data_IF_528785991726
#
_entry.id   IF_528785991726
#
_cell.length_a   1.000
_cell.length_b   1.000
_cell.length_c   1.000
_cell.angle_alpha   90.00
_cell.angle_beta   90.00
_cell.angle_gamma   90.00
#
_symmetry.space_group_name_H-M   'P 1'
#
loop_
_entity.id
_entity.type
_entity.pdbx_description
1 polymer ?
#
# COMPACT_ATOMS: atom_id res chain seq x y z
N UNK A 1 29.28 -33.50 -12.29
CA UNK A 1 28.08 -34.01 -12.17
C UNK A 1 27.86 -32.49 -12.13
N UNK A 2 27.44 -31.44 -12.58
CA UNK A 2 26.61 -30.12 -12.05
C UNK A 2 25.31 -30.91 -12.04
N UNK A 3 24.72 -31.03 -11.03
CA UNK A 3 23.32 -31.23 -10.50
C UNK A 3 22.13 -30.25 -11.47
N UNK A 4 21.25 -31.58 -12.16
CA UNK A 4 20.47 -30.97 -12.99
C UNK A 4 19.20 -30.02 -12.50
N UNK A 5 19.19 -30.37 -11.10
CA UNK A 5 18.26 -29.64 -10.42
C UNK A 5 18.79 -28.41 -10.19
N UNK A 6 19.71 -27.57 -9.76
CA UNK A 6 20.91 -26.35 -9.53
C UNK A 6 20.49 -25.72 -10.92
N UNK A 7 20.55 -26.22 -12.04
CA UNK A 7 20.02 -25.66 -12.80
C UNK A 7 19.14 -25.30 -13.35
N UNK A 8 17.53 -25.78 -12.66
CA UNK A 8 16.59 -25.57 -12.82
C UNK A 8 15.76 -24.18 -12.22
N UNK A 9 16.08 -24.21 -10.78
CA UNK A 9 16.37 -23.09 -9.82
C UNK A 9 16.84 -22.25 -9.99
N UNK A 10 18.04 -22.10 -10.70
CA UNK A 10 19.05 -21.05 -11.37
C UNK A 10 17.94 -20.47 -12.52
N UNK A 11 17.29 -21.48 -13.48
CA UNK A 11 16.56 -20.58 -14.37
C UNK A 11 15.39 -19.79 -14.06
N UNK A 12 14.94 -20.19 -13.10
CA UNK A 12 13.61 -19.68 -12.35
C UNK A 12 13.59 -18.51 -11.53
N UNK A 13 14.94 -18.64 -10.69
CA UNK A 13 14.98 -16.90 -10.06
C UNK A 13 15.26 -16.02 -11.32
N UNK A 14 15.82 -16.44 -12.41
CA UNK A 14 16.22 -15.46 -13.07
C UNK A 14 15.13 -14.44 -13.99
N UNK A 15 13.91 -15.33 -14.30
CA UNK A 15 12.07 -14.91 -14.39
C UNK A 15 11.95 -13.98 -13.32
N UNK A 16 12.12 -14.83 -12.25
CA UNK A 16 11.03 -14.03 -11.13
C UNK A 16 11.95 -12.73 -10.82
N UNK A 17 12.77 -12.77 -10.37
CA UNK A 17 13.98 -11.26 -10.51
C UNK A 17 13.50 -9.86 -11.84
N UNK A 18 13.32 -10.90 -13.20
CA UNK A 18 12.66 -10.25 -14.41
C UNK A 18 11.28 -9.47 -13.98
N UNK A 19 10.61 -10.02 -13.27
CA UNK A 19 9.15 -9.66 -13.17
C UNK A 19 9.20 -8.83 -11.58
N UNK A 20 9.79 -9.11 -11.01
CA UNK A 20 10.09 -8.39 -9.44
C UNK A 20 11.15 -6.67 -10.51
N UNK A 21 11.39 -6.95 -11.19
CA UNK A 21 12.22 -5.43 -11.74
C UNK A 21 11.39 -4.73 -12.43
N UNK A 22 10.23 -5.54 -13.29
CA UNK A 22 9.48 -4.65 -13.88
C UNK A 22 8.03 -4.37 -13.06
N UNK A 23 7.89 -5.14 -11.60
CA UNK A 23 6.87 -4.46 -10.99
C UNK A 23 7.46 -3.56 -9.81
N UNK A 24 8.31 -3.43 -9.59
CA UNK A 24 9.26 -2.24 -8.87
C UNK A 24 9.15 -0.87 -9.89
N UNK A 25 9.53 -0.80 -11.16
CA UNK A 25 9.25 -0.32 -12.05
C UNK A 25 7.52 0.28 -12.08
N UNK A 26 7.07 -0.28 -12.29
CA UNK A 26 5.28 -0.58 -12.32
C UNK A 26 5.08 0.33 -11.20
N UNK A 27 5.35 -0.11 -9.75
CA UNK A 27 5.14 0.39 -8.84
C UNK A 27 5.51 2.04 -8.74
N UNK A 28 6.71 1.90 -9.05
CA UNK A 28 7.17 3.72 -9.35
C UNK A 28 6.35 4.69 -10.28
N UNK A 29 5.97 4.17 -11.19
CA UNK A 29 4.87 4.87 -12.10
C UNK A 29 3.59 5.00 -11.60
N UNK A 30 3.23 3.99 -11.07
CA UNK A 30 1.59 4.13 -10.42
C UNK A 30 1.53 4.52 -9.06
N UNK A 31 2.35 4.66 -8.51
CA UNK A 31 3.03 5.42 -7.25
C UNK A 31 3.04 7.03 -7.23
N UNK A 32 3.56 7.33 -8.51
CA UNK A 32 3.56 9.07 -9.47
C UNK A 32 2.20 9.21 -9.62
N UNK A 33 1.68 8.33 -10.64
CA UNK A 33 0.27 8.82 -10.95
C UNK A 33 -0.54 8.61 -9.21
N UNK A 34 -0.20 8.40 -8.33
CA UNK A 34 -1.24 8.48 -7.07
C UNK A 34 -0.70 9.57 -6.19
N UNK A 35 0.18 10.26 -6.27
CA UNK A 35 0.56 11.29 -5.86
C UNK A 35 0.50 12.38 -6.85
N UNK A 36 0.37 12.69 -7.84
CA UNK A 36 -0.14 13.54 -8.42
C UNK A 36 -2.04 14.03 -8.26
N UNK A 37 -2.27 12.80 -7.95
CA UNK A 37 -4.13 13.04 -7.26
C UNK A 37 -3.92 13.43 -5.93
N UNK A 38 -3.08 13.45 -5.16
CA UNK A 38 -3.07 12.98 -3.56
C UNK A 38 -2.52 14.52 -3.80
N UNK A 39 -1.63 15.59 -4.56
CA UNK A 39 -0.81 16.62 -4.20
C UNK A 39 -2.23 18.02 -4.66
N UNK A 40 -3.04 17.56 -5.72
CA UNK A 40 -3.63 18.14 -7.09
C UNK A 40 -5.02 18.01 -6.31
N UNK A 41 -5.41 17.07 -6.04
CA UNK A 41 -7.18 16.56 -6.40
C UNK A 41 -7.87 17.36 -4.76
N UNK A 42 -7.24 17.96 -3.77
CA UNK A 42 -8.47 18.66 -2.85
C UNK A 42 -7.96 20.32 -3.51
N UNK A 43 -7.02 20.62 -4.22
CA UNK A 43 -6.98 22.10 -5.26
C UNK A 43 -7.83 22.00 -6.03
N UNK A 44 -7.80 21.27 -6.91
CA UNK A 44 -8.67 21.24 -7.77
C UNK A 44 -10.44 20.82 -7.26
N UNK A 45 -10.57 20.25 -6.65
CA UNK A 45 -12.09 19.84 -5.97
C UNK A 45 -12.52 21.52 -5.15
N UNK A 46 -11.38 22.04 -4.59
CA UNK A 46 -11.71 23.67 -4.60
C UNK A 46 -12.46 24.39 -5.27
N UNK A 47 -11.91 24.23 -6.25
CA UNK A 47 -11.91 25.00 -7.57
C UNK A 47 -12.98 24.41 -8.51
N UNK A 48 -12.98 23.21 -8.50
CA UNK A 48 -14.53 22.85 -9.32
C UNK A 48 -15.80 22.24 -8.36
N UNK A 49 -15.97 21.93 -6.90
CA UNK A 49 -16.95 22.35 -6.13
C UNK A 49 -17.89 22.83 -6.19
N UNK A 50 -19.10 22.87 -6.30
CA UNK A 50 -20.28 23.68 -5.80
C UNK A 50 -20.23 24.39 -4.55
N UNK A 51 -19.57 23.77 -3.38
CA UNK A 51 -19.36 24.39 -2.22
C UNK A 51 -17.67 23.94 -1.84
N UNK A 52 -17.46 24.79 -0.96
CA UNK A 52 -16.24 24.23 -0.13
C UNK A 52 -16.08 23.53 0.51
N UNK A 53 -16.90 22.75 1.04
CA UNK A 53 -17.30 21.69 2.22
C UNK A 53 -17.00 20.16 1.31
N UNK A 54 -17.12 20.43 -0.29
CA UNK A 54 -16.84 19.55 -0.90
C UNK A 54 -15.37 18.96 -1.55
N UNK A 55 -14.73 19.99 -1.66
CA UNK A 55 -13.55 20.25 -2.04
C UNK A 55 -12.17 18.75 -2.26
N UNK A 56 -12.67 17.80 -0.65
CA UNK A 56 -12.04 17.11 -0.37
C UNK A 56 -12.66 15.30 -1.43
N UNK A 57 -13.84 15.36 -1.70
CA UNK A 57 -14.45 14.56 -2.32
C UNK A 57 -13.88 13.84 -3.48
N UNK A 58 -12.96 14.36 -4.38
CA UNK A 58 -12.03 13.85 -5.15
C UNK A 58 -11.08 12.58 -4.96
N UNK A 59 -10.43 13.22 -3.45
CA UNK A 59 -9.62 12.32 -2.82
C UNK A 59 -10.25 11.29 -1.98
N UNK A 60 -11.48 11.61 -1.43
CA UNK A 60 -12.66 10.64 -1.14
C UNK A 60 -12.75 9.53 -1.96
N UNK A 61 -13.42 9.82 -3.29
CA UNK A 61 -13.41 9.12 -4.19
C UNK A 61 -12.32 8.43 -5.13
N UNK A 62 -11.04 8.36 -4.77
CA UNK A 62 -10.08 7.88 -5.49
C UNK A 62 -9.55 6.71 -4.20
N UNK A 63 -9.51 7.14 -2.79
CA UNK A 63 -10.01 5.90 -1.62
C UNK A 63 -10.82 4.79 -2.18
N UNK A 64 -12.24 5.34 -2.59
CA UNK A 64 -13.27 4.28 -2.56
C UNK A 64 -12.62 3.25 -3.61
N UNK A 65 -12.59 4.17 -4.81
CA UNK A 65 -12.51 3.33 -5.58
C UNK A 65 -10.48 2.59 -5.58
N UNK A 66 -9.78 2.94 -4.35
CA UNK A 66 -8.96 1.92 -3.88
C UNK A 66 -9.58 0.73 -3.44
N UNK A 67 -10.36 0.78 -2.21
CA UNK A 67 -11.01 -0.30 -1.66
C UNK A 67 -11.36 -0.98 -2.30
N UNK A 68 -13.02 -0.42 -3.47
CA UNK A 68 -13.62 -1.40 -4.10
C UNK A 68 -12.84 -2.05 -5.34
N UNK A 69 -12.05 -1.72 -5.91
CA UNK A 69 -10.86 -2.19 -6.47
C UNK A 69 -10.53 -3.49 -6.40
N UNK A 70 -9.76 -3.63 -5.26
CA UNK A 70 -9.52 -4.65 -4.52
C UNK A 70 -9.99 -5.93 -4.77
N UNK A 71 -10.62 -6.21 -4.31
CA UNK A 71 -11.86 -7.61 -5.04
C UNK A 71 -11.75 -7.67 -6.52
N UNK A 72 -12.48 -7.14 -7.20
CA UNK A 72 -12.35 -6.92 -9.10
C UNK A 72 -11.08 -7.29 -9.58
N UNK A 73 -10.00 -6.68 -8.60
CA UNK A 73 -8.58 -7.01 -9.45
C UNK A 73 -7.91 -8.51 -9.12
N UNK A 74 -8.37 -9.31 -7.69
CA UNK A 74 -8.55 -10.49 -7.76
C UNK A 74 -9.15 -11.30 -8.17
N UNK A 75 -10.28 -11.16 -8.65
CA UNK A 75 -11.01 -12.22 -9.24
C UNK A 75 -10.76 -12.06 -10.99
N UNK A 76 -10.53 -10.80 -11.13
CA UNK A 76 -9.55 -10.82 -12.60
C UNK A 76 -8.75 -11.23 -12.57
N UNK A 77 -7.82 -11.15 -12.05
CA UNK A 77 -6.45 -12.21 -11.57
C UNK A 77 -6.67 -13.60 -11.88
N UNK A 78 -7.51 -14.21 -11.14
CA UNK A 78 -7.75 -15.68 -10.81
C UNK A 78 -8.45 -16.03 -12.10
N UNK A 79 -9.06 -14.97 -13.06
CA UNK A 79 -10.12 -15.38 -14.15
C UNK A 79 -9.44 -15.88 -15.48
N UNK A 80 -8.02 -14.51 -15.66
CA UNK A 80 -8.06 -13.92 -17.05
C UNK A 80 -6.29 -14.14 -16.76
N UNK A 81 -5.69 -14.38 -15.05
CA UNK A 81 -4.82 -13.80 -14.71
C UNK A 81 -3.85 -12.64 -14.51
N UNK A 82 -2.81 -12.43 -13.71
CA UNK A 82 -2.13 -11.39 -13.03
C UNK A 82 -2.03 -10.16 -14.33
N UNK A 83 -1.37 -11.11 -15.23
CA UNK A 83 -0.93 -9.65 -16.48
C UNK A 83 -2.52 -8.91 -16.89
N UNK A 84 -3.88 -9.34 -17.10
CA UNK A 84 -4.48 -8.98 -17.35
C UNK A 84 -5.36 -8.17 -16.51
N UNK A 85 -5.17 -8.56 -15.27
CA UNK A 85 -5.79 -7.32 -14.24
C UNK A 85 -4.69 -6.33 -14.19
N UNK A 86 -3.85 -6.07 -14.76
CA UNK A 86 -2.77 -5.26 -14.41
C UNK A 86 -2.46 -4.25 -15.79
N UNK A 87 -3.32 -4.75 -17.21
CA UNK A 87 -3.22 -4.18 -17.90
C UNK A 87 -4.77 -2.93 -17.77
N UNK A 88 -5.95 -3.89 -17.03
CA UNK A 88 -6.99 -3.34 -17.03
C UNK A 88 -6.75 -2.24 -16.21
N UNK A 89 -6.07 -2.17 -15.00
CA UNK A 89 -5.67 -1.42 -14.27
C UNK A 89 -5.11 -0.39 -14.62
N UNK A 90 -4.13 -0.79 -15.14
CA UNK A 90 -3.00 0.95 -16.09
C UNK A 90 -3.98 1.31 -16.97
N UNK A 91 -4.97 0.84 -17.80
CA UNK A 91 -6.18 1.30 -18.17
C UNK A 91 -6.93 2.13 -17.64
N UNK A 92 -7.25 1.76 -16.77
CA UNK A 92 -8.23 2.71 -15.76
C UNK A 92 -7.01 4.15 -15.57
N UNK A 93 -6.00 4.23 -14.98
CA UNK A 93 -5.27 5.15 -15.14
C UNK A 93 -4.88 5.73 -15.93
N UNK A 94 -4.78 5.09 -17.61
CA UNK A 94 -4.93 6.35 -18.64
C UNK A 94 -6.05 7.21 -18.60
N UNK A 95 -7.13 6.68 -18.35
CA UNK A 95 -8.60 6.94 -18.71
C UNK A 95 -8.57 8.21 -17.24
N UNK A 96 -8.55 8.21 -15.92
CA UNK A 96 -8.06 8.82 -14.96
C UNK A 96 -7.03 10.43 -15.73
N UNK A 97 -6.11 9.74 -16.31
CA UNK A 97 -5.38 10.90 -16.56
C UNK A 97 -6.27 12.08 -18.19
N UNK A 98 -6.73 11.69 -18.53
CA UNK A 98 -7.53 11.72 -19.69
C UNK A 98 -8.66 12.19 -19.36
N UNK A 99 -9.64 11.68 -18.42
CA UNK A 99 -11.11 12.23 -17.59
C UNK A 99 -10.75 13.68 -16.87
N UNK A 100 -9.44 13.26 -16.22
CA UNK A 100 -9.15 14.36 -15.30
C UNK A 100 -9.14 15.96 -15.60
N UNK A 101 -8.05 16.08 -17.11
CA UNK A 101 -7.56 16.57 -17.61
C UNK A 101 -8.82 17.67 -18.45
N UNK A 102 -9.71 16.36 -18.74
CA UNK A 102 -11.42 16.70 -19.54
C UNK A 102 -11.90 17.29 -18.33
N UNK A 103 -12.17 17.23 -17.19
CA UNK A 103 -12.90 17.98 -16.43
C UNK A 103 -13.13 19.00 -15.66
N UNK A 104 -11.09 18.93 -15.70
CA UNK A 104 -10.74 20.64 -15.46
C UNK A 104 -11.19 21.56 -16.49
N UNK A 105 -10.97 21.05 -17.89
CA UNK A 105 -10.78 22.16 -18.84
C UNK A 105 -12.80 22.56 -19.30
N UNK A 106 -13.38 21.70 -18.70
CA UNK A 106 -15.04 21.93 -18.78
C UNK A 106 -15.72 22.38 -17.20
N UNK A 107 -14.55 22.58 -16.33
CA UNK A 107 -14.61 22.77 -14.93
C UNK A 107 -16.35 22.03 -14.75
N UNK A 108 -15.88 20.49 -14.61
CA UNK A 108 -16.72 19.84 -14.21
C UNK A 108 -16.47 18.72 -12.92
N UNK A 109 -16.72 19.24 -11.85
CA UNK A 109 -16.48 18.81 -10.78
C UNK A 109 -16.94 17.22 -10.47
N UNK A 110 -18.24 16.75 -11.01
CA UNK A 110 -18.45 15.31 -10.65
C UNK A 110 -17.80 14.19 -11.67
N UNK A 111 -17.23 14.77 -13.14
CA UNK A 111 -16.66 14.24 -13.95
C UNK A 111 -14.74 14.37 -13.29
N UNK A 112 -14.31 14.86 -12.72
CA UNK A 112 -13.47 14.87 -12.09
C UNK A 112 -13.44 13.98 -10.73
N UNK A 113 -14.51 13.63 -10.25
CA UNK A 113 -15.24 13.00 -8.75
C UNK A 113 -14.63 10.88 -9.37
N UNK A 114 -15.15 11.46 -10.85
CA UNK A 114 -15.15 9.85 -11.26
C UNK A 114 -14.03 9.59 -11.81
N UNK A 115 -13.10 10.54 -12.60
CA UNK A 115 -11.55 10.39 -13.11
C UNK A 115 -10.85 9.97 -11.94
N UNK A 116 -10.80 10.64 -10.56
CA UNK A 116 -10.31 10.05 -9.35
C UNK A 116 -10.78 8.69 -8.71
N UNK A 117 -11.82 8.17 -8.91
CA UNK A 117 -12.69 7.04 -8.59
C UNK A 117 -11.87 5.90 -9.43
N UNK A 118 -11.45 5.95 -10.72
CA UNK A 118 -10.60 5.19 -12.02
C UNK A 118 -9.44 4.86 -11.63
N UNK A 119 -8.42 6.42 -11.06
CA UNK A 119 -7.45 6.54 -10.05
C UNK A 119 -7.17 5.42 -8.71
N UNK A 120 -8.34 5.64 -8.32
CA UNK A 120 -8.15 4.61 -7.38
C UNK A 120 -8.12 3.36 -7.50
N UNK A 121 -9.06 2.75 -8.80
CA UNK A 121 -9.11 1.41 -9.27
C UNK A 121 -7.60 0.89 -9.76
N UNK A 122 -7.03 1.88 -10.31
CA UNK A 122 -5.60 2.02 -10.58
C UNK A 122 -4.45 1.52 -9.28
N UNK A 123 -4.69 2.03 -8.53
CA UNK A 123 -4.19 2.46 -7.10
C UNK A 123 -4.81 0.71 -6.63
N UNK A 124 -5.74 -0.15 -6.71
CA UNK A 124 -5.79 -1.32 -6.17
C UNK A 124 -4.83 -2.41 -7.24
N UNK A 125 -5.00 -1.95 -7.93
CA UNK A 125 -4.35 -3.17 -8.60
C UNK A 125 -2.97 -2.95 -8.55
N UNK A 126 -2.38 -2.01 -8.77
CA UNK A 126 -0.98 -1.31 -8.16
C UNK A 126 -0.42 -1.84 -6.31
N UNK A 127 -1.08 -2.06 -5.38
CA UNK A 127 -1.25 -2.79 -4.53
C UNK A 127 -1.12 -4.25 -4.79
N UNK A 128 -1.32 -4.79 -6.00
CA UNK A 128 -1.41 -6.62 -5.80
C UNK A 128 0.07 -6.56 -6.49
N UNK A 129 0.97 -5.81 -7.05
CA UNK A 129 2.15 -5.67 -7.53
C UNK A 129 3.13 -6.30 -6.46
N UNK A 130 3.22 -6.20 -5.53
CA UNK A 130 4.12 -6.86 -4.27
C UNK A 130 3.39 -8.54 -4.37
N UNK A 131 2.25 -8.76 -4.19
CA UNK A 131 2.60 -10.16 -3.91
C UNK A 131 2.38 -10.92 -5.53
N UNK A 132 2.24 -10.31 -6.64
CA UNK A 132 3.00 -10.67 -7.98
C UNK A 132 4.60 -10.87 -8.01
N UNK A 133 4.84 -10.15 -7.24
CA UNK A 133 6.15 -10.45 -7.43
C UNK A 133 6.73 -11.30 -6.26
N UNK A 134 6.06 -12.05 -5.27
CA UNK A 134 6.32 -13.31 -4.92
C UNK A 134 5.45 -14.56 -5.53
N UNK A 135 5.02 -14.56 -6.82
CA UNK A 135 4.65 -15.67 -7.23
C UNK A 135 6.24 -15.75 -7.80
N UNK A 136 5.92 -17.40 -7.61
CA UNK A 136 6.70 -18.48 -8.79
C UNK A 136 7.96 -18.14 -7.64
N UNK A 137 8.34 -16.79 -6.35
CA UNK A 137 9.82 -17.07 -5.86
C UNK A 137 9.46 -18.07 -4.67
N UNK A 138 11.12 -18.51 -4.79
CA UNK A 138 11.50 -19.58 -3.54
C UNK A 138 10.93 -19.06 -2.11
N UNK A 139 10.48 -19.84 -1.07
CA UNK A 139 10.12 -19.08 0.24
C UNK A 139 10.92 -18.29 0.73
N UNK A 140 12.25 -18.24 0.69
CA UNK A 140 13.64 -17.47 0.87
C UNK A 140 13.26 -16.15 0.19
N UNK A 141 13.03 -16.37 -0.86
CA UNK A 141 13.26 -14.81 -1.17
C UNK A 141 11.72 -13.85 -1.62
N UNK A 142 10.76 -14.55 -1.11
CA UNK A 142 9.27 -14.01 -1.42
C UNK A 142 9.53 -12.68 -0.27
N UNK A 143 9.99 -12.54 0.79
CA UNK A 143 9.66 -11.14 1.42
C UNK A 143 10.93 -10.40 0.72
N UNK A 144 11.96 -10.85 0.44
CA UNK A 144 12.76 -9.66 -0.52
C UNK A 144 12.22 -9.16 -1.55
N UNK A 145 11.64 -10.34 -2.28
CA UNK A 145 10.56 -9.75 -3.95
C UNK A 145 9.48 -8.87 -3.42
N UNK A 146 8.73 -8.98 -2.23
CA UNK A 146 7.69 -7.81 -1.82
C UNK A 146 8.90 -6.63 -1.93
N UNK A 147 9.48 -6.85 -0.51
CA UNK A 147 10.13 -5.62 -0.62
C UNK A 147 10.89 -4.61 -1.44
N UNK A 148 11.32 -4.92 -2.64
CA UNK A 148 12.30 -4.69 -3.63
C UNK A 148 10.63 -3.78 -4.67
N UNK A 149 10.07 -4.39 -4.64
CA UNK A 149 8.75 -3.99 -5.45
C UNK A 149 8.02 -2.48 -4.46
N UNK A 150 7.81 -2.62 -3.74
CA UNK A 150 7.58 -1.80 -2.15
C UNK A 150 8.72 -0.56 -2.46
N UNK A 151 10.01 -0.75 -2.67
CA UNK A 151 11.14 0.08 -2.80
C UNK A 151 10.74 0.80 -4.13
N UNK A 152 10.09 1.01 -5.38
CA UNK A 152 9.48 1.26 -6.47
C UNK A 152 8.57 2.47 -6.06
N UNK A 153 8.39 2.58 -4.62
CA UNK A 153 7.67 3.74 -4.19
C UNK A 153 8.40 4.98 -3.60
N UNK A 154 10.09 4.54 -3.55
CA UNK A 154 10.51 5.93 -3.42
C UNK A 154 11.01 6.69 -4.41
N UNK A 155 10.88 6.02 -5.36
CA UNK A 155 10.64 7.19 -6.61
C UNK A 155 9.15 8.03 -6.82
N UNK A 156 8.37 7.09 -6.69
CA UNK A 156 6.55 7.44 -7.02
C UNK A 156 6.98 8.60 -6.02
N UNK A 157 7.69 9.19 -4.66
CA UNK A 157 7.55 10.25 -3.78
C UNK A 157 8.62 11.23 -4.26
N UNK A 158 9.38 10.76 -5.29
CA UNK A 158 9.93 11.79 -6.17
C UNK A 158 9.38 12.25 -6.94
N UNK A 159 9.47 11.37 -8.43
CA UNK A 159 8.45 11.84 -9.61
C UNK A 159 7.19 12.33 -9.34
N UNK A 160 6.45 12.06 -8.45
CA UNK A 160 5.00 12.47 -8.75
C UNK A 160 5.00 14.03 -8.21
N UNK A 161 5.53 14.64 -6.98
CA UNK A 161 5.87 15.94 -7.20
C UNK A 161 6.09 16.94 -7.98
N UNK A 162 6.84 16.22 -8.76
CA UNK A 162 8.30 16.71 -9.64
C UNK A 162 7.02 16.80 -10.68
N UNK A 163 6.79 16.14 -10.95
CA UNK A 163 5.42 15.92 -12.54
C UNK A 163 4.68 17.07 -12.17
N UNK A 164 3.86 17.56 -11.00
CA UNK A 164 3.13 18.24 -10.81
C UNK A 164 3.97 19.46 -10.84
N UNK A 165 4.65 19.91 -10.67
CA UNK A 165 5.67 21.21 -10.35
C UNK A 165 6.03 21.53 -11.70
N UNK A 166 6.72 20.85 -12.40
CA UNK A 166 6.91 21.09 -14.29
C UNK A 166 5.29 21.25 -15.31
N UNK A 167 4.41 20.43 -14.35
CA UNK A 167 3.59 20.49 -15.79
C UNK A 167 2.05 21.21 -15.33
N UNK A 168 1.94 22.23 -13.95
CA UNK A 168 1.01 22.72 -13.44
C UNK A 168 0.36 23.48 -13.90
N UNK A 169 1.01 24.28 -14.40
CA UNK A 169 0.49 25.87 -15.25
C UNK A 169 0.93 26.05 -16.69
N UNK A 170 1.27 24.51 -17.38
CA UNK A 170 1.50 24.72 -18.83
C UNK A 170 0.52 24.90 -19.70
N UNK A 171 -0.93 24.70 -19.42
CA UNK A 171 -2.02 24.96 -19.98
C UNK A 171 -2.72 26.23 -19.10
N UNK A 172 -2.29 27.32 -18.35
CA UNK A 172 -2.73 28.47 -17.88
C UNK A 172 -3.96 28.99 -18.47
N UNK A 173 -5.04 29.44 -18.15
CA UNK A 173 -5.82 29.22 -17.31
C UNK A 173 -5.74 28.03 -16.33
N UNK A 174 -6.04 26.91 -17.15
CA UNK A 174 -5.95 25.44 -16.39
C UNK A 174 -5.22 24.71 -15.49
N UNK A 175 -5.46 25.39 -14.19
CA UNK A 175 -4.27 24.73 -13.57
C UNK A 175 -4.76 23.32 -13.65
N UNK A 176 -3.23 22.36 -13.43
CA UNK A 176 -3.44 21.07 -13.81
C UNK A 176 -3.96 20.56 -14.60
N UNK A 177 -4.32 21.31 -15.90
CA UNK A 177 -4.56 19.98 -16.77
C UNK A 177 -4.17 19.85 -17.47
N UNK A 178 -2.90 20.01 -17.80
CA UNK A 178 -1.52 19.22 -18.70
C UNK A 178 -0.97 17.96 -17.81
N UNK A 179 -0.85 18.19 -16.51
CA UNK A 179 -0.40 17.41 -15.63
C UNK A 179 -1.35 15.71 -15.31
N UNK A 180 -2.59 16.36 -15.51
CA UNK A 180 -3.45 14.93 -15.95
C UNK A 180 -2.67 14.47 -16.91
N UNK A 181 -2.88 15.15 -18.05
CA UNK A 181 -2.12 14.31 -19.48
C UNK A 181 -1.02 13.61 -19.25
N UNK A 182 -0.03 14.16 -18.65
CA UNK A 182 1.33 13.79 -18.66
C UNK A 182 0.59 12.35 -17.28
N UNK A 183 0.55 12.42 -16.46
CA UNK A 183 -0.49 11.31 -15.89
C UNK A 183 -0.82 10.31 -16.75
N UNK A 184 -1.73 10.45 -17.43
CA UNK A 184 -1.81 9.29 -18.57
C UNK A 184 -0.60 9.14 -18.93
N UNK A 185 0.35 9.67 -20.06
CA UNK A 185 1.54 9.16 -20.40
C UNK A 185 2.00 8.03 -19.63
N UNK A 186 2.25 8.54 -18.23
CA UNK A 186 2.79 7.97 -16.98
C UNK A 186 2.48 6.64 -17.16
N UNK A 187 0.69 6.59 -17.29
CA UNK A 187 -0.12 5.46 -17.17
C UNK A 187 0.30 4.78 -18.17
N UNK A 188 0.32 5.12 -19.80
CA UNK A 188 0.76 3.80 -20.46
C UNK A 188 1.92 3.89 -21.00
N UNK A 189 3.25 4.09 -20.16
CA UNK A 189 4.67 3.66 -20.14
C UNK A 189 4.42 2.54 -18.85
N UNK A 190 3.66 2.43 -17.88
CA UNK A 190 3.09 1.63 -17.12
C UNK A 190 2.84 0.61 -17.06
N UNK A 191 1.65 0.57 -18.12
CA UNK A 191 1.23 -0.42 -19.02
C UNK A 191 1.78 -1.27 -19.73
N UNK A 192 3.03 -0.49 -20.87
CA UNK A 192 4.22 -1.19 -21.28
C UNK A 192 4.67 -1.94 -20.42
N UNK A 193 4.90 -1.55 -19.52
CA UNK A 193 6.15 -2.46 -18.48
C UNK A 193 5.18 -3.72 -17.80
N UNK A 194 3.95 -3.05 -17.53
CA UNK A 194 3.42 -4.40 -16.71
C UNK A 194 3.16 -5.33 -18.18
N UNK A 195 2.88 -5.07 -19.40
CA UNK A 195 2.64 -6.25 -20.63
C UNK A 195 3.42 -6.91 -20.28
N UNK A 196 4.69 -6.84 -20.01
CA UNK A 196 5.95 -7.73 -20.78
C UNK A 196 6.11 -8.29 -18.84
N UNK A 197 5.26 -8.47 -18.32
CA UNK A 197 5.36 -9.59 -16.66
C UNK A 197 4.86 -10.78 -17.40
N UNK A 198 5.73 -11.57 -17.49
CA UNK A 198 5.79 -13.26 -17.06
C UNK A 198 4.72 -13.73 -16.14
N UNK A 199 3.70 -13.75 -16.14
CA UNK A 199 2.66 -14.45 -15.20
C UNK A 199 2.20 -15.54 -15.65
N UNK A 200 1.96 -16.98 -15.95
CA UNK A 200 1.56 -17.66 -16.13
C UNK A 200 -0.25 -18.03 -15.75
N UNK A 201 -0.99 -18.50 -17.17
CA UNK A 201 -2.11 -18.36 -16.96
C UNK A 201 -2.49 -19.16 -16.17
N UNK A 202 -3.87 -18.87 -15.18
CA UNK A 202 -4.01 -20.00 -13.82
C UNK A 202 -4.35 -21.37 -14.91
N UNK A 203 -3.85 -22.22 -14.17
CA UNK A 203 -4.64 -23.81 -15.00
C UNK A 203 -5.92 -23.89 -14.14
N UNK A 204 -6.56 -24.84 -14.83
CA UNK A 204 -8.18 -25.40 -14.89
C UNK A 204 -7.69 -25.50 -13.61
N UNK A 205 -7.19 -26.70 -13.35
CA UNK A 205 -6.97 -26.88 -11.63
C UNK A 205 -7.00 -25.84 -10.54
N UNK A 206 -6.53 -24.45 -11.03
CA UNK A 206 -6.51 -23.39 -9.84
C UNK A 206 -8.04 -22.73 -9.65
N UNK A 207 -8.41 -22.51 -10.68
CA UNK A 207 -10.04 -22.32 -11.20
C UNK A 207 -10.99 -22.47 -10.01
N UNK A 208 -10.62 -24.43 -9.81
CA UNK A 208 -11.70 -25.09 -9.03
C UNK A 208 -11.58 -25.43 -7.94
N UNK A 209 -10.37 -24.88 -7.51
CA UNK A 209 -9.28 -25.79 -6.02
C UNK A 209 -9.35 -24.67 -4.87
N UNK A 210 -9.11 -25.46 -3.82
CA UNK A 210 -8.60 -24.42 -2.60
C UNK A 210 -9.89 -24.54 -1.64
N UNK A 211 -9.37 -23.94 0.16
CA UNK A 211 -10.93 -23.92 0.71
C UNK A 211 -11.65 -22.56 0.46
N UNK A 212 -12.77 -23.19 0.87
CA UNK A 212 -13.47 -21.33 0.76
C UNK A 212 -12.74 -20.28 1.76
N UNK A 213 -13.11 -19.01 0.86
CA UNK A 213 -12.52 -18.34 1.76
C UNK A 213 -12.73 -17.65 2.86
N UNK A 214 -14.14 -18.53 3.80
CA UNK A 214 -14.20 -18.16 4.78
C UNK A 214 -14.10 -18.97 6.20
N UNK A 215 -13.49 -20.27 5.22
CA UNK A 215 -12.42 -20.96 6.22
C UNK A 215 -11.31 -20.66 6.35
N UNK A 216 -11.05 -19.84 5.12
CA UNK A 216 -9.06 -19.48 5.66
C UNK A 216 -9.39 -18.07 6.47
N UNK A 217 -10.43 -17.25 6.33
CA UNK A 217 -10.57 -15.97 6.83
C UNK A 217 -11.12 -16.14 8.97
N UNK A 218 -11.11 -17.28 9.02
CA UNK A 218 -11.08 -17.82 10.25
C UNK A 218 -10.25 -18.66 11.23
N UNK A 219 -8.34 -18.41 9.85
CA UNK A 219 -7.86 -19.19 10.67
C UNK A 219 -7.30 -17.94 11.30
N UNK A 220 -6.47 -18.40 12.97
CA UNK A 220 -6.07 -17.31 14.06
C UNK A 220 -4.50 -16.82 12.95
N UNK A 221 -4.20 -17.51 12.38
CA UNK A 221 -2.78 -16.99 11.73
C UNK A 221 -3.14 -15.73 10.28
N UNK A 222 -4.37 -15.89 9.31
CA UNK A 222 -4.43 -15.12 8.83
C UNK A 222 -5.47 -14.09 9.41
N UNK A 223 -6.62 -14.18 10.37
CA UNK A 223 -6.57 -13.07 11.41
C UNK A 223 -5.56 -11.99 12.04
N UNK A 224 -4.46 -12.91 12.12
CA UNK A 224 -3.39 -12.11 12.97
C UNK A 224 -2.85 -11.34 12.26
N UNK A 225 -2.38 -11.74 10.76
CA UNK A 225 -1.68 -11.17 9.51
C UNK A 225 -2.68 -9.97 9.19
N UNK A 226 -3.93 -9.70 8.77
CA UNK A 226 -4.61 -9.42 8.28
C UNK A 226 -4.90 -7.91 9.44
N UNK A 227 -4.59 -8.71 10.71
CA UNK A 227 -5.10 -7.41 11.43
C UNK A 227 -3.95 -6.15 11.53
N UNK A 228 -2.71 -6.69 11.45
CA UNK A 228 -1.91 -6.11 11.06
C UNK A 228 -1.73 -5.09 10.30
N UNK A 229 -1.75 -5.96 9.12
CA UNK A 229 -2.30 -4.75 7.99
C UNK A 229 -3.24 -3.85 8.04
N UNK A 230 -4.59 -4.08 8.62
CA UNK A 230 -5.74 -2.90 9.03
C UNK A 230 -5.04 -2.05 9.51
N UNK A 231 -4.25 -2.45 10.60
CA UNK A 231 -3.80 -1.67 11.86
C UNK A 231 -2.68 -0.46 11.34
N UNK A 232 -1.58 -1.25 11.18
CA UNK A 232 -0.43 -0.15 10.21
C UNK A 232 -0.96 0.51 9.31
N UNK A 233 -1.79 0.51 8.27
CA UNK A 233 -1.91 1.35 6.96
C UNK A 233 -2.92 2.35 7.39
N UNK A 234 -3.80 1.92 8.61
CA UNK A 234 -5.02 2.75 8.62
C UNK A 234 -4.23 3.85 9.22
N UNK A 235 -3.80 2.93 10.85
CA UNK A 235 -3.15 4.31 11.57
C UNK A 235 -2.13 5.22 11.31
N UNK A 236 -1.72 5.03 10.15
CA UNK A 236 -0.46 5.61 9.20
C UNK A 236 -1.69 6.46 8.53
N UNK A 237 -2.24 5.95 7.47
CA UNK A 237 -2.47 6.93 6.66
C UNK A 237 -3.83 8.30 7.47
N UNK A 238 -4.40 7.50 8.74
CA UNK A 238 -4.72 8.45 9.78
C UNK A 238 -4.21 9.58 10.00
N UNK A 239 -2.88 9.72 10.58
CA UNK A 239 -1.83 10.75 11.12
C UNK A 239 -1.29 11.58 9.94
N UNK A 240 -1.00 10.76 8.35
CA UNK A 240 -0.85 11.51 7.26
C UNK A 240 -1.42 12.53 7.14
N UNK A 241 -2.61 11.92 6.61
CA UNK A 241 -3.78 13.15 6.13
C UNK A 241 -4.26 13.73 7.23
N UNK A 242 -4.34 13.87 8.49
CA UNK A 242 -4.45 14.89 9.45
C UNK A 242 -3.64 16.51 9.55
N UNK A 243 -1.81 15.84 8.83
CA UNK A 243 -0.75 15.98 9.38
C UNK A 243 -0.69 17.49 8.89
N UNK A 244 -1.20 17.77 7.43
CA UNK A 244 -0.96 19.16 6.73
C UNK A 244 -2.09 20.31 7.55
N UNK A 245 -2.61 19.63 7.59
CA UNK A 245 -4.11 20.70 8.36
C UNK A 245 -4.06 20.77 9.80
N UNK A 246 -3.29 20.03 10.34
CA UNK A 246 -3.37 20.32 11.72
C UNK A 246 -1.38 21.51 11.60
N UNK A 247 -0.60 21.40 10.87
CA UNK A 247 0.58 21.92 10.32
C UNK A 247 -0.13 23.34 9.99
N UNK A 248 -0.81 23.57 9.34
CA UNK A 248 -1.73 25.00 9.04
C UNK A 248 -2.17 25.44 10.09
N UNK A 249 -3.47 24.91 10.95
CA UNK A 249 -3.86 25.31 12.14
C UNK A 249 -2.91 25.55 12.98
N UNK A 250 -1.24 25.31 13.22
CA UNK A 250 -0.57 25.45 13.99
C UNK A 250 0.55 26.99 13.43
N UNK A 251 0.03 27.40 12.38
CA UNK A 251 0.13 28.71 11.44
C UNK A 251 2.24 28.12 10.85
N UNK A 252 2.09 26.76 10.56
CA UNK A 252 3.30 26.53 9.84
C UNK A 252 2.78 26.56 8.37
N UNK A 253 4.07 26.93 7.25
CA UNK A 253 3.57 27.30 6.18
C UNK A 253 3.77 26.23 5.25
N UNK A 254 3.15 26.37 4.18
CA UNK A 254 2.71 24.90 3.16
C UNK A 254 4.80 24.44 2.81
N UNK A 255 5.22 25.37 2.71
CA UNK A 255 6.51 24.27 2.26
C UNK A 255 7.11 23.36 3.42
N UNK A 256 6.94 23.81 5.10
CA UNK A 256 6.97 22.99 6.03
C UNK A 256 5.89 21.71 5.74
N UNK A 257 5.02 21.80 5.53
CA UNK A 257 4.08 20.18 5.70
C UNK A 257 4.33 19.80 4.05
N UNK A 258 4.94 20.44 3.11
CA UNK A 258 5.54 19.55 1.53
C UNK A 258 6.63 18.75 2.04
N UNK A 259 7.76 19.34 2.90
CA UNK A 259 8.85 18.83 3.07
C UNK A 259 8.34 17.82 4.02
N UNK A 260 7.44 17.83 4.89
CA UNK A 260 6.88 16.37 5.74
C UNK A 260 6.88 15.43 5.13
N UNK A 261 5.52 15.56 4.11
CA UNK A 261 4.92 14.53 3.12
C UNK A 261 6.12 14.12 2.61
N UNK A 262 6.79 14.95 1.97
CA UNK A 262 7.87 14.20 0.89
C UNK A 262 8.90 13.42 1.71
N UNK A 263 9.66 13.30 3.18
CA UNK A 263 9.90 12.95 3.95
C UNK A 263 9.72 11.95 4.42
N UNK A 264 8.17 11.61 4.61
CA UNK A 264 7.02 10.67 5.25
C UNK A 264 7.37 9.14 4.14
N UNK A 265 6.84 10.01 2.82
CA UNK A 265 7.00 9.20 1.29
C UNK A 265 8.54 8.51 1.55
N UNK A 266 9.39 9.48 1.31
CA UNK A 266 10.77 8.14 1.41
C UNK A 266 10.64 7.23 3.01
N UNK A 267 10.49 7.68 3.68
CA UNK A 267 10.56 7.07 5.04
C UNK A 267 9.00 6.10 4.83
N UNK A 268 8.14 6.31 4.66
CA UNK A 268 7.87 4.25 4.18
C UNK A 268 8.31 3.42 3.09
N UNK A 269 8.59 4.12 1.61
CA UNK A 269 9.63 2.83 1.10
C UNK A 269 10.31 3.17 1.18
N UNK A 270 11.75 3.79 1.45
CA UNK A 270 13.02 3.81 1.65
C UNK A 270 13.50 2.29 2.33
N UNK A 271 12.80 1.83 3.62
CA UNK A 271 13.51 1.16 4.53
C UNK A 271 13.09 -0.52 3.84
N UNK A 272 12.80 -0.22 2.78
CA UNK A 272 12.09 -1.57 1.39
C UNK A 272 13.07 -2.55 0.98
N UNK A 273 13.91 -1.15 0.93
CA UNK A 273 15.32 -2.12 0.45
C UNK A 273 16.19 -3.25 1.19
N UNK A 274 15.61 -3.25 2.41
CA UNK A 274 16.30 -3.93 3.37
C UNK A 274 15.34 -4.90 4.10
N UNK A 275 14.12 -4.33 4.15
CA UNK A 275 12.94 -4.78 4.94
C UNK A 275 12.63 -6.22 4.70
N UNK A 276 13.08 -6.81 3.58
CA UNK A 276 12.91 -8.08 2.82
C UNK A 276 13.81 -9.39 3.37
N UNK A 277 14.79 -8.71 3.99
CA UNK A 277 16.35 -9.07 3.85
C UNK A 277 16.12 -9.36 6.08
N UNK A 278 15.48 -8.44 6.63
CA UNK A 278 15.15 -8.09 7.96
C UNK A 278 14.48 -9.22 8.56
N UNK A 279 12.99 -9.54 7.53
CA UNK A 279 11.79 -10.45 7.68
C UNK A 279 12.81 -11.91 6.96
N UNK A 280 13.45 -11.33 6.39
CA UNK A 280 13.85 -13.02 5.85
C UNK A 280 15.26 -13.83 7.20
N UNK A 281 15.90 -12.74 7.96
CA UNK A 281 16.65 -13.08 9.17
C UNK A 281 15.80 -13.60 10.16
N UNK A 282 15.04 -12.15 10.80
CA UNK A 282 14.50 -12.38 12.14
C UNK A 282 12.86 -12.53 12.10
N UNK A 283 12.13 -13.11 11.24
CA UNK A 283 10.83 -13.40 10.91
C UNK A 283 9.91 -12.36 10.64
N UNK A 284 8.76 -12.21 9.96
CA UNK A 284 7.61 -11.29 9.83
C UNK A 284 7.30 -10.92 11.06
N UNK A 285 6.84 -11.56 12.42
CA UNK A 285 6.14 -11.28 13.14
C UNK A 285 7.21 -10.23 13.60
N UNK A 286 8.14 -10.22 14.12
CA UNK A 286 9.52 -9.30 14.69
C UNK A 286 9.14 -8.30 14.40
N UNK A 287 9.35 -8.61 13.14
CA UNK A 287 9.63 -6.78 12.15
C UNK A 287 7.78 -6.34 12.19
N UNK A 288 6.83 -7.11 12.02
CA UNK A 288 5.61 -6.34 12.27
C UNK A 288 5.10 -5.73 13.75
N UNK A 289 5.89 -6.40 14.91
CA UNK A 289 5.80 -6.09 16.10
C UNK A 289 6.40 -4.76 16.24
N UNK A 290 8.02 -4.07 15.31
CA UNK A 290 8.66 -3.30 15.47
C UNK A 290 7.57 -2.23 14.72
N UNK A 291 7.71 -2.64 13.38
CA UNK A 291 6.99 -1.02 12.69
C UNK A 291 5.87 -0.62 13.20
N UNK A 292 4.69 -2.02 14.37
CA UNK A 292 3.57 -1.19 15.02
C UNK A 292 3.84 0.09 16.42
N UNK A 293 5.36 -0.57 16.95
CA UNK A 293 6.01 0.21 18.15
C UNK A 293 6.41 1.42 17.30
N UNK A 294 7.01 1.31 16.36
CA UNK A 294 7.47 2.75 15.80
C UNK A 294 6.18 3.72 15.20
N UNK A 295 5.21 3.07 14.89
CA UNK A 295 3.80 4.04 15.31
C UNK A 295 3.09 4.49 15.89
N UNK A 296 3.48 3.92 17.52
CA UNK A 296 3.15 4.35 18.82
C UNK A 296 4.33 5.64 19.44
N UNK A 297 5.56 5.36 18.64
CA UNK A 297 6.86 6.24 18.64
C UNK A 297 6.33 7.29 18.21
N UNK A 298 6.02 7.26 16.83
CA UNK A 298 5.96 8.26 15.63
C UNK A 298 4.40 8.98 16.27
N UNK A 299 3.18 8.66 17.21
CA UNK A 299 2.06 9.03 17.49
C UNK A 299 2.71 10.02 19.44
N UNK A 300 3.70 9.55 19.73
CA UNK A 300 4.30 9.65 21.31
C UNK A 300 4.81 11.07 21.22
N UNK A 301 6.00 11.15 19.58
CA UNK A 301 6.81 12.38 19.15
C UNK A 301 5.42 13.40 19.06
N UNK A 302 4.22 13.36 17.79
CA UNK A 302 3.29 14.23 17.83
C UNK A 302 2.43 14.76 18.73
N UNK A 303 2.34 13.71 19.97
CA UNK A 303 1.86 14.54 21.32
C UNK A 303 2.76 15.25 21.90
N UNK A 304 4.44 15.30 21.69
CA UNK A 304 5.27 16.11 22.34
C UNK A 304 5.40 17.44 22.06
N UNK A 305 4.84 18.16 21.03
CA UNK A 305 4.88 19.08 20.47
C UNK A 305 4.08 19.33 19.26
N UNK A 306 4.13 20.59 18.86
CA UNK A 306 3.52 21.48 17.36
C UNK A 306 4.26 22.37 16.74
N UNK A 307 5.92 22.21 17.10
CA UNK A 307 6.64 22.73 15.96
C UNK A 307 6.98 21.85 14.70
N UNK A 308 7.56 22.57 13.41
CA UNK A 308 7.57 21.75 12.31
C UNK A 308 8.40 20.71 12.72
N UNK A 309 9.83 20.59 13.90
CA UNK A 309 10.93 19.64 13.69
C UNK A 309 9.91 18.07 14.24
N UNK A 310 8.85 18.44 14.96
CA UNK A 310 7.74 17.91 15.53
C UNK A 310 6.66 16.52 14.71
N UNK A 311 6.04 17.84 13.81
CA UNK A 311 5.79 17.05 12.70
C UNK A 311 6.76 15.85 11.91
N UNK A 312 7.63 17.03 11.34
CA UNK A 312 8.51 15.93 10.37
C UNK A 312 9.05 14.61 10.91
N UNK A 313 9.45 14.57 12.37
CA UNK A 313 9.87 13.42 13.16
C UNK A 313 8.61 12.20 13.20
N UNK A 314 7.40 13.03 13.92
CA UNK A 314 6.19 12.21 13.97
C UNK A 314 5.99 11.23 12.33
N UNK A 315 5.74 11.97 11.17
CA UNK A 315 6.00 11.51 10.18
C UNK A 315 7.07 10.37 9.36
N UNK A 316 8.41 11.16 9.45
CA UNK A 316 9.40 10.19 9.18
C UNK A 316 9.23 9.26 9.62
N UNK A 317 8.98 8.60 11.68
CA UNK A 317 8.93 7.35 11.82
C UNK A 317 7.76 6.55 11.82
N UNK A 318 6.83 7.61 11.42
CA UNK A 318 5.71 6.84 11.26
C UNK A 318 5.52 5.85 10.26
N UNK A 319 6.23 6.74 8.98
CA UNK A 319 6.52 6.19 7.31
C UNK A 319 6.99 4.66 7.79
N UNK A 320 8.39 4.57 8.47
CA UNK A 320 9.20 3.69 8.89
C UNK A 320 8.16 2.35 9.30
N UNK A 321 7.53 2.86 10.68
CA UNK A 321 6.74 1.96 10.98
C UNK A 321 5.69 1.35 9.95
N UNK A 322 5.13 2.13 9.61
CA UNK A 322 4.06 1.71 8.39
C UNK A 322 5.29 0.62 7.32
N UNK A 323 6.03 1.31 6.72
CA UNK A 323 7.06 0.23 5.96
C UNK A 323 7.61 -1.28 6.88
N UNK A 324 7.81 -1.29 8.11
CA UNK A 324 7.93 -2.74 8.68
C UNK A 324 6.97 -3.37 9.06
N UNK A 325 5.58 -2.68 9.52
CA UNK A 325 3.88 -3.05 9.84
C UNK A 325 3.75 -3.78 8.47
N UNK A 326 3.13 -2.92 7.41
CA UNK A 326 2.39 -3.20 6.52
C UNK A 326 3.40 -3.91 5.47
N UNK A 327 4.40 -4.23 5.04
CA UNK A 327 5.17 -5.22 4.18
C UNK A 327 5.65 -6.26 5.24
N UNK A 328 5.74 -6.08 6.33
CA UNK A 328 6.18 -7.52 7.31
C UNK A 328 4.49 -8.06 7.29
N UNK A 329 3.38 -7.92 7.29
CA UNK A 329 2.04 -8.05 7.37
C UNK A 329 1.47 -8.80 6.00
N UNK A 330 2.25 -8.12 5.02
CA UNK A 330 1.89 -8.80 3.56
C UNK A 330 2.67 -10.28 3.36
N UNK A 331 3.97 -10.43 4.19
CA UNK A 331 4.60 -11.21 4.39
C UNK A 331 4.04 -12.22 5.09
N UNK A 332 3.66 -12.11 6.22
CA UNK A 332 2.56 -13.09 6.98
C UNK A 332 1.23 -13.72 6.11
N UNK A 333 0.81 -12.63 5.67
CA UNK A 333 -0.68 -13.51 4.49
C UNK A 333 -0.14 -14.70 3.65
N UNK A 334 1.47 -14.25 3.44
CA UNK A 334 1.67 -15.43 2.04
C UNK A 334 1.77 -16.42 2.86
N UNK A 335 2.11 -16.49 4.09
CA UNK A 335 2.10 -18.11 4.77
C UNK A 335 0.32 -18.72 4.74
N UNK A 336 -0.69 -18.08 5.00
CA UNK A 336 -1.66 -18.38 5.38
C UNK A 336 -2.51 -19.22 3.94
N UNK A 337 -2.19 -19.41 3.10
CA UNK A 337 -3.25 -19.29 1.41
C UNK A 337 -1.75 -21.11 0.75
N UNK A 338 -2.65 -21.37 0.35
CA UNK A 338 -2.27 -22.25 -1.09
C UNK A 338 -1.75 -21.30 -1.58
N UNK A 339 -1.45 -22.04 -3.02
CA UNK A 339 -1.00 -21.09 -4.92
C UNK A 339 -2.33 -21.15 -5.00
N UNK A 340 -3.42 -22.20 -4.92
CA UNK A 340 -4.54 -21.81 -5.68
C UNK A 340 -5.78 -20.56 -4.77
N UNK A 341 -5.22 -20.77 -3.84
CA UNK A 341 -6.41 -19.85 -3.07
C UNK A 341 -5.73 -18.20 -3.20
N UNK A 342 -4.73 -18.24 -3.54
CA UNK A 342 -3.65 -16.60 -3.09
C UNK A 342 -4.15 -15.18 -3.89
N UNK A 343 -5.12 -15.86 -5.16
CA UNK A 343 -5.73 -14.30 -5.45
C UNK A 343 -7.03 -14.00 -4.74
N UNK A 344 -7.64 -14.75 -3.98
CA UNK A 344 -9.19 -14.56 -3.30
C UNK A 344 -8.37 -13.98 -2.14
N UNK A 345 -7.45 -14.76 -1.30
CA UNK A 345 -7.10 -14.56 0.17
C UNK A 345 -6.29 -13.45 0.10
N UNK A 346 -5.56 -12.85 -0.73
CA UNK A 346 -4.56 -11.50 -1.15
C UNK A 346 -5.71 -10.21 -1.53
N UNK A 347 -6.77 -10.45 -2.59
CA UNK A 347 -7.69 -9.66 -2.25
C UNK A 347 -8.59 -9.41 -1.55
N UNK A 348 -9.03 -10.57 -0.54
CA UNK A 348 -9.92 -9.91 1.02
C UNK A 348 -8.76 -9.08 1.58
N UNK A 349 -7.90 -9.69 1.97
CA UNK A 349 -6.82 -9.09 2.66
C UNK A 349 -6.08 -7.55 2.50
N UNK A 350 -6.85 -7.37 0.80
CA UNK A 350 -6.42 -6.01 0.84
C UNK A 350 -7.79 -4.97 0.45
N UNK A 351 -8.74 -5.56 0.82
CA UNK A 351 -10.02 -4.94 0.77
C UNK A 351 -10.60 -4.93 1.83
N UNK A 352 -9.76 -5.32 3.35
CA UNK A 352 -10.06 -5.37 4.76
C UNK A 352 -9.09 -4.08 5.07
N UNK A 353 -7.96 -4.04 4.58
CA UNK A 353 -6.49 -3.21 4.74
C UNK A 353 -7.57 -1.91 4.20
N UNK A 354 -7.66 -1.70 3.06
CA UNK A 354 -8.08 -0.68 2.07
C UNK A 354 -9.45 0.13 2.75
N UNK A 355 -10.65 -0.73 3.10
CA UNK A 355 -11.77 -0.78 3.58
C UNK A 355 -11.37 0.41 4.91
N UNK A 356 -10.80 -0.47 5.47
CA UNK A 356 -10.53 0.22 6.70
C UNK A 356 -9.42 1.82 6.82
N UNK A 357 -8.83 1.84 5.82
CA UNK A 357 -8.11 3.05 5.48
C UNK A 357 -8.94 3.79 4.97
N UNK A 358 -10.31 3.66 3.85
CA UNK A 358 -11.48 4.64 3.47
C UNK A 358 -11.72 4.95 4.84
N UNK A 359 -12.00 4.34 5.91
CA UNK A 359 -12.99 4.56 7.04
C UNK A 359 -11.94 5.65 7.74
N UNK A 360 -10.79 5.58 8.24
CA UNK A 360 -10.02 6.32 8.60
C UNK A 360 -9.39 7.31 7.95
N UNK A 361 -9.41 7.72 6.87
CA UNK A 361 -9.65 8.76 5.93
C UNK A 361 -10.57 9.80 6.29
N UNK A 362 -12.01 9.59 6.13
CA UNK A 362 -13.18 10.12 6.29
C UNK A 362 -12.70 10.76 8.37
N UNK A 363 -12.68 9.86 9.07
CA UNK A 363 -12.77 10.36 10.00
C UNK A 363 -11.60 10.87 10.55
N UNK A 364 -10.26 11.07 9.72
CA UNK A 364 -9.52 11.81 10.21
C UNK A 364 -9.60 13.11 10.24
N UNK A 365 -10.02 13.71 9.49
CA UNK A 365 -10.27 15.16 9.21
C UNK A 365 -11.26 15.70 10.51
N UNK A 366 -12.61 14.93 10.83
CA UNK A 366 -13.38 15.19 11.61
C UNK A 366 -12.61 15.06 13.19
N UNK A 367 -11.70 13.74 13.52
CA UNK A 367 -11.06 13.90 14.64
C UNK A 367 -10.40 14.98 14.83
N UNK A 368 -9.41 15.72 13.80
CA UNK A 368 -8.78 16.95 13.46
C UNK A 368 -9.31 18.07 14.40
N UNK A 369 -10.63 18.21 13.83
CA UNK A 369 -11.77 19.25 13.84
C UNK A 369 -12.19 19.57 14.92
N UNK A 370 -12.40 18.44 15.61
CA UNK A 370 -13.45 18.15 16.63
C UNK A 370 -12.47 17.86 17.99
N UNK A 371 -11.33 17.39 17.94
CA UNK A 371 -10.54 16.90 19.20
C UNK A 371 -9.16 17.43 19.29
N UNK A 372 -8.72 18.18 17.45
CA UNK A 372 -7.14 18.50 17.49
C UNK A 372 -6.13 17.58 16.94
N UNK A 373 -4.99 18.09 17.19
CA UNK A 373 -4.09 17.16 16.19
C UNK A 373 -3.98 15.96 17.66
N UNK A 374 -3.65 16.30 19.00
CA UNK A 374 -3.40 15.25 20.26
C UNK A 374 -4.54 14.26 19.92
N UNK A 375 -5.70 14.40 19.59
CA UNK A 375 -6.74 13.08 19.49
C UNK A 375 -5.99 12.28 18.18
N UNK A 376 -5.90 12.66 17.16
CA UNK A 376 -5.49 12.34 15.98
C UNK A 376 -4.25 11.38 16.91
N UNK A 377 -3.39 11.66 17.06
CA UNK A 377 -2.12 10.61 17.93
C UNK A 377 -2.57 9.92 18.45
N UNK A 378 -2.97 10.43 19.63
CA UNK A 378 -3.87 9.08 21.07
C UNK A 378 -4.69 7.91 20.21
N UNK A 379 -5.89 8.13 19.48
CA UNK A 379 -6.37 7.16 18.70
C UNK A 379 -5.38 5.55 18.00
N UNK A 380 -3.89 6.30 17.65
CA UNK A 380 -3.49 5.59 17.33
C UNK A 380 -2.87 4.16 18.20
N UNK A 381 -2.41 4.48 19.65
CA UNK A 381 -2.23 3.40 20.59
C UNK A 381 -3.56 2.26 20.65
N UNK A 382 -4.13 2.21 21.06
CA UNK A 382 -5.60 1.10 21.28
C UNK A 382 -5.45 0.38 20.37
N UNK A 383 -5.70 0.49 18.81
CA UNK A 383 -4.83 0.03 17.71
C UNK A 383 -3.54 -0.97 18.03
N UNK A 384 -2.50 -0.31 17.99
CA UNK A 384 -1.48 -0.57 17.91
C UNK A 384 -0.85 -1.99 18.95
N UNK A 385 -1.21 -1.33 20.10
CA UNK A 385 -1.33 -2.63 21.69
C UNK A 385 -2.15 -3.70 21.61
N UNK A 386 -3.79 -3.50 20.77
CA UNK A 386 -4.23 -4.98 20.34
C UNK A 386 -3.41 -5.52 19.08
N UNK A 387 -2.57 -4.83 17.76
CA UNK A 387 -1.48 -5.90 16.91
C UNK A 387 -0.53 -6.19 17.94
N UNK A 388 -0.02 -5.62 18.90
CA UNK A 388 1.23 -6.27 19.73
C UNK A 388 0.87 -7.50 20.54
N UNK A 389 -0.45 -7.08 21.24
CA UNK A 389 -1.09 -8.28 22.19
C UNK A 389 -0.96 -9.48 21.34
N UNK A 390 -1.99 -9.43 20.12
CA UNK A 390 -2.36 -10.42 19.31
C UNK A 390 -1.11 -11.13 18.32
N UNK A 391 0.10 -10.57 18.39
CA UNK A 391 1.37 -11.06 17.44
C UNK A 391 2.24 -11.93 19.09
N UNK A 392 1.87 -11.07 20.23
CA UNK A 392 2.69 -11.55 21.42
C UNK A 392 1.80 -13.39 21.70
N UNK A 393 0.68 -13.22 21.69
CA UNK A 393 -0.14 -14.64 21.91
C UNK A 393 -0.08 -15.29 20.89
N UNK A 394 0.17 -15.14 19.99
CA UNK A 394 0.39 -16.08 18.15
C UNK A 394 1.78 -16.71 18.62
N UNK A 395 2.47 -16.02 18.89
CA UNK A 395 3.70 -16.41 19.28
C UNK A 395 3.92 -17.39 20.37
N UNK A 396 3.40 -16.87 21.31
CA UNK A 396 3.54 -18.17 22.36
C UNK A 396 2.43 -19.26 22.34
N UNK A 397 1.54 -18.94 21.77
CA UNK A 397 0.79 -20.37 21.29
C UNK A 397 1.81 -21.13 20.47
N UNK A 398 2.68 -20.62 19.14
CA UNK A 398 3.46 -21.25 18.66
C UNK A 398 4.42 -22.20 19.72
N UNK A 399 5.59 -21.00 20.14
CA UNK A 399 6.23 -22.22 21.31
C UNK A 399 5.80 -22.67 22.40
N UNK A 400 4.02 -22.79 23.13
CA UNK A 400 3.70 -23.84 23.71
C UNK A 400 3.69 -25.51 23.06
N UNK A 401 3.19 -24.84 21.36
CA UNK A 401 2.89 -26.33 21.08
C UNK A 401 4.47 -27.26 20.62
N UNK A 402 5.28 -26.22 20.25
CA UNK A 402 6.43 -26.68 19.66
C UNK A 402 7.35 -27.57 20.93
N UNK A 403 7.38 -27.08 22.24
CA UNK A 403 7.12 -27.87 23.65
C UNK A 403 6.72 -28.76 23.96
N UNK A 404 5.56 -28.71 23.53
CA UNK A 404 4.47 -29.94 23.73
C UNK A 404 5.00 -30.81 23.00
N UNK A 405 5.35 -30.96 21.36
CA UNK A 405 5.58 -31.75 20.24
C UNK A 405 7.07 -32.23 20.91
N UNK A 406 8.16 -31.86 21.85
CA UNK A 406 9.46 -32.00 22.19
C UNK A 406 9.43 -33.01 23.26
N UNK A 407 7.89 -33.09 23.75
CA UNK A 407 7.55 -33.51 25.44
C UNK A 407 7.23 -35.07 25.03
N UNK A 408 6.10 -35.08 23.79
CA UNK A 408 5.43 -36.38 22.89
C UNK A 408 6.69 -37.32 22.73
N UNK A 409 7.82 -36.69 22.37
CA UNK A 409 9.10 -37.55 21.77
C UNK A 409 10.09 -37.83 22.54
N UNK A 410 10.16 -38.44 23.67
CA UNK A 410 11.46 -38.34 24.60
C UNK A 410 12.05 -39.08 23.50
N UNK A 411 13.39 -38.88 23.61
CA UNK A 411 14.92 -38.92 22.20
C UNK A 411 14.82 -40.99 23.20
N UNK A 412 14.33 -41.48 22.16
CA UNK A 412 14.81 -42.98 22.82
C UNK A 412 16.51 -43.02 22.50
N UNK A 413 16.78 -42.70 22.84
CA UNK A 413 18.54 -43.00 23.19
C UNK A 413 18.43 -44.33 22.94
N UNK A 414 19.74 -44.74 22.20
CA UNK A 414 20.10 -46.23 22.04
C UNK A 414 21.91 -45.48 22.04
#
# INVERSE_FOLDING_TARGET
>A
MIDVTDTCEIADDSRVRSNVVRLAAAQALTGANSAVIFATGSIVGATLAPSISLATVPLSMYVLGLASGTLPTGAISRAYGRRTAFIIGTGCGVLTGLLGSFAILHASFWLFCGATFLGGLYGAVSQSYRFAAADGASVAYRPKAVSWVMAGGVFAGVLGPQLVQWTMDVWSPYLFAFSFVVQAAVALVAMVVVSGIDAPKPAASDLHGGRPLFEIARQPRFIAAALCGVIAYPMMNLVMTSAPLAMKMCGLSVSDSNFGIQWHIVAMYGPSFFTGALIARFGAPRIVAVGLSLEAVGATIGLSGTTAVHFWATLMVLGVGWNFGFVGASALVLETHLPQERNKVQAFNDFLVFGMMAVGSFASGQLLANYGWSAVNMVVFPPVLLGLAVLSLASFAKRRASLQAVDEFPDHGI
#
